data_IF_261858073815
#
_entry.id   IF_261858073815
#
_cell.length_a   1.000
_cell.length_b   1.000
_cell.length_c   1.000
_cell.angle_alpha   90.00
_cell.angle_beta   90.00
_cell.angle_gamma   90.00
#
_symmetry.space_group_name_H-M   'P 1'
#
loop_
_entity.id
_entity.type
_entity.pdbx_description
1 polymer ?
#
# COMPACT_ATOMS: atom_id res chain seq x y z
N UNK A 1 -5.22 7.87 -12.88
CA UNK A 1 -4.30 8.55 -11.76
C UNK A 1 -3.08 8.02 -12.43
N UNK A 2 -2.12 8.85 -12.52
CA UNK A 2 -0.70 8.71 -13.07
C UNK A 2 0.25 7.35 -12.39
N UNK A 3 0.94 6.50 -12.79
CA UNK A 3 2.09 5.93 -12.32
C UNK A 3 2.54 6.73 -10.71
N UNK A 4 3.35 7.49 -11.26
CA UNK A 4 4.32 8.34 -9.84
C UNK A 4 2.70 8.91 -8.55
N UNK A 5 1.39 9.04 -8.83
CA UNK A 5 0.48 9.28 -7.50
C UNK A 5 -0.16 7.76 -7.41
N UNK A 6 -0.09 6.71 -7.95
CA UNK A 6 -0.50 5.33 -7.45
C UNK A 6 0.49 5.05 -6.58
N UNK A 7 2.01 5.30 -6.86
CA UNK A 7 3.33 4.92 -6.30
C UNK A 7 3.35 6.09 -5.02
N UNK A 8 3.29 6.96 -4.94
CA UNK A 8 3.10 8.04 -4.00
C UNK A 8 1.95 7.79 -2.86
N UNK A 9 0.67 7.54 -3.32
CA UNK A 9 -0.19 7.19 -2.55
C UNK A 9 -0.19 5.63 -1.50
N UNK A 10 0.50 4.85 -2.47
CA UNK A 10 0.68 3.36 -2.16
C UNK A 10 1.54 3.49 -0.67
N UNK A 11 2.66 4.16 -1.46
CA UNK A 11 4.00 4.52 -0.42
C UNK A 11 3.48 5.21 0.69
N UNK A 12 2.39 6.40 1.47
CA UNK A 12 2.30 7.00 2.29
C UNK A 12 1.19 6.13 3.37
N UNK A 13 0.58 4.77 2.15
CA UNK A 13 -0.62 4.08 3.05
C UNK A 13 0.49 2.91 3.79
N UNK A 14 0.97 1.92 3.11
CA UNK A 14 1.87 1.33 3.05
C UNK A 14 2.82 1.52 4.74
N UNK A 15 4.08 2.57 4.45
CA UNK A 15 4.45 2.96 5.71
C UNK A 15 3.59 3.48 6.76
N UNK A 16 2.54 3.58 6.75
CA UNK A 16 1.87 3.42 8.38
C UNK A 16 1.57 2.06 8.84
N UNK A 17 2.12 1.03 8.11
CA UNK A 17 1.72 -0.28 8.26
C UNK A 17 2.37 -0.69 9.53
N UNK A 18 2.15 -1.64 10.81
CA UNK A 18 2.47 -1.29 12.13
C UNK A 18 3.23 -2.83 11.69
N UNK A 19 4.82 -2.37 11.42
CA UNK A 19 5.99 -3.47 11.00
C UNK A 19 6.91 -3.82 12.34
N UNK A 20 7.21 -2.71 13.20
CA UNK A 20 8.21 -2.64 14.24
C UNK A 20 8.57 -4.53 14.46
N UNK A 21 7.70 -4.66 14.91
CA UNK A 21 7.95 -6.53 15.94
C UNK A 21 7.58 -7.14 14.75
N UNK A 22 7.71 -7.25 13.45
CA UNK A 22 7.76 -8.32 12.41
C UNK A 22 8.90 -8.72 11.96
N UNK A 23 9.59 -9.85 12.30
CA UNK A 23 11.00 -10.30 11.95
C UNK A 23 11.05 -11.09 10.40
N UNK A 24 10.03 -10.87 9.84
CA UNK A 24 9.83 -11.71 9.04
C UNK A 24 10.39 -10.47 7.66
N UNK A 25 11.38 -11.36 6.60
CA UNK A 25 12.08 -10.66 5.45
C UNK A 25 10.53 -11.08 4.30
N UNK A 26 9.61 -10.52 3.93
CA UNK A 26 8.22 -10.03 2.99
C UNK A 26 8.38 -9.44 2.02
N UNK A 27 9.23 -9.94 0.84
CA UNK A 27 8.96 -8.74 -0.68
C UNK A 27 7.92 -9.27 -1.43
N UNK A 28 7.01 -8.11 -1.32
CA UNK A 28 5.92 -8.07 -1.89
C UNK A 28 5.88 -7.12 -3.37
N UNK A 29 6.05 -7.88 -4.73
CA UNK A 29 5.24 -6.97 -5.91
C UNK A 29 4.28 -6.08 -6.24
N UNK A 30 3.93 -5.48 -6.76
CA UNK A 30 2.80 -4.65 -7.12
C UNK A 30 3.12 -4.47 -8.49
N UNK A 31 2.24 -5.27 -9.13
CA UNK A 31 2.25 -5.22 -10.64
C UNK A 31 1.11 -4.53 -11.10
N UNK A 32 0.90 -2.96 -11.26
CA UNK A 32 0.02 -1.79 -11.70
C UNK A 32 -0.46 -2.44 -13.06
N UNK A 33 -1.66 -2.56 -13.21
CA UNK A 33 -2.78 -2.57 -14.41
C UNK A 33 -3.03 -1.57 -15.11
N UNK A 34 -3.69 -1.55 -16.34
CA UNK A 34 -4.50 -0.32 -16.71
C UNK A 34 -3.60 1.18 -16.99
N UNK A 35 -4.77 2.00 -16.47
CA UNK A 35 -4.13 3.04 -16.15
C UNK A 35 -3.32 3.63 -15.14
N UNK A 36 -1.87 4.10 -15.64
CA UNK A 36 -0.95 4.46 -14.78
C UNK A 36 -0.19 2.94 -14.48
N UNK A 37 -0.04 2.34 -15.64
CA UNK A 37 0.70 0.52 -15.18
C UNK A 37 2.20 0.64 -14.60
N UNK A 38 2.73 0.21 -14.08
CA UNK A 38 3.45 -0.23 -13.38
C UNK A 38 4.38 -0.85 -12.38
N UNK A 39 5.62 -1.40 -12.54
CA UNK A 39 5.71 -2.28 -10.91
C UNK A 39 6.25 -1.41 -10.01
N UNK A 40 6.14 -1.43 -8.90
CA UNK A 40 7.01 -1.30 -7.58
C UNK A 40 6.83 -2.64 -6.54
N UNK A 41 7.12 -2.31 -5.74
CA UNK A 41 7.72 -3.53 -4.40
C UNK A 41 7.57 -2.47 -2.59
N UNK A 42 7.53 -3.28 -2.15
CA UNK A 42 7.10 -3.10 -0.95
C UNK A 42 8.17 -4.21 0.29
N UNK A 43 9.12 -3.55 0.79
CA UNK A 43 9.76 -4.87 1.46
C UNK A 43 9.77 -4.65 3.08
N UNK A 44 9.68 -5.60 3.72
CA UNK A 44 9.50 -5.76 5.21
C UNK A 44 10.54 -6.35 5.51
N UNK A 45 11.61 -5.64 6.16
CA UNK A 45 12.54 -6.29 6.56
C UNK A 45 12.96 -5.49 8.15
N UNK A 46 13.31 -6.67 9.23
CA UNK A 46 13.75 -5.85 10.40
C UNK A 46 12.99 -5.29 11.25
N UNK A 47 11.70 -5.36 10.76
CA UNK A 47 10.93 -3.92 11.64
C UNK A 47 10.81 -2.72 11.07
N UNK A 48 11.10 -2.74 9.59
CA UNK A 48 10.81 -1.45 8.56
C UNK A 48 10.64 -2.00 7.43
N UNK A 49 9.55 -1.14 6.51
CA UNK A 49 8.96 -1.46 5.61
C UNK A 49 9.62 -0.53 4.57
N UNK A 50 9.91 -0.71 3.65
CA UNK A 50 10.67 -0.33 2.23
C UNK A 50 9.91 -0.37 1.18
N UNK A 51 9.38 0.69 0.60
CA UNK A 51 8.43 0.95 -0.75
C UNK A 51 9.41 1.44 -2.41
N UNK A 52 9.90 0.88 -2.99
CA UNK A 52 10.54 1.54 -3.82
C UNK A 52 9.62 1.42 -5.55
N UNK A 53 10.25 2.24 -6.27
CA UNK A 53 9.74 2.25 -7.56
C UNK A 53 10.49 1.38 -8.79
N UNK A 54 10.53 0.22 -8.07
CA UNK A 54 11.50 -0.57 -9.05
C UNK A 54 11.12 -2.03 -8.77
N UNK A 55 10.92 -3.20 -9.82
CA UNK A 55 10.92 -4.91 -9.62
C UNK A 55 11.72 -5.56 -8.54
N UNK A 56 11.27 -5.90 -7.91
CA UNK A 56 12.01 -6.91 -6.89
C UNK A 56 12.20 -8.33 -7.65
N UNK A 57 13.26 -8.89 -8.19
CA UNK A 57 13.12 -10.34 -8.55
C UNK A 57 12.86 -11.32 -7.67
N UNK A 58 13.46 -11.00 -6.09
CA UNK A 58 13.50 -12.15 -5.38
C UNK A 58 11.89 -12.13 -4.41
N UNK A 59 11.01 -11.45 -5.22
CA UNK A 59 9.45 -11.45 -4.16
C UNK A 59 9.43 -12.60 -3.95
N UNK A 60 8.83 -12.57 -3.01
CA UNK A 60 8.12 -13.71 -1.69
C UNK A 60 6.05 -13.64 -2.43
N UNK A 61 5.88 -12.57 -2.96
CA UNK A 61 4.39 -12.32 -3.03
C UNK A 61 4.54 -11.40 -4.10
N UNK A 62 3.42 -11.94 -5.26
CA UNK A 62 3.17 -10.58 -6.12
C UNK A 62 1.75 -10.50 -6.07
N UNK A 63 0.96 -9.40 -6.56
CA UNK A 63 -0.17 -8.82 -6.66
C UNK A 63 -0.67 -8.39 -8.26
N UNK A 64 -1.09 -8.43 -8.90
CA UNK A 64 -1.87 -7.59 -10.37
C UNK A 64 -3.19 -7.25 -9.89
N UNK A 65 -3.04 -5.61 -10.16
CA UNK A 65 -4.26 -5.09 -9.50
C UNK A 65 -3.98 -3.88 -10.49
N UNK A 66 -5.43 -2.75 -10.10
CA UNK A 66 -5.61 -1.86 -10.54
C UNK A 66 -4.96 -0.46 -9.98
N UNK A 67 -4.11 0.66 -10.07
CA UNK A 67 -4.06 1.38 -9.37
C UNK A 67 -5.34 1.73 -7.99
N UNK A 68 -6.36 1.88 -8.94
CA UNK A 68 -7.63 2.31 -8.14
C UNK A 68 -7.74 1.33 -7.30
N UNK A 69 -7.80 -0.14 -8.05
CA UNK A 69 -8.34 -1.12 -6.60
C UNK A 69 -7.41 -1.05 -5.52
N UNK A 70 -6.17 -0.92 -5.63
CA UNK A 70 -4.47 -0.81 -4.71
C UNK A 70 -5.42 0.37 -3.62
N UNK A 71 -5.35 1.12 -4.30
CA UNK A 71 -5.59 2.67 -3.80
C UNK A 71 -6.76 2.77 -2.55
N UNK A 72 -7.92 2.38 -3.20
CA UNK A 72 -9.47 1.70 -2.17
C UNK A 72 -8.72 0.87 -1.26
N UNK A 73 -8.21 -0.10 -1.73
CA UNK A 73 -8.10 -1.22 -0.54
C UNK A 73 -7.41 -0.83 0.28
N UNK A 74 -6.33 0.01 0.10
CA UNK A 74 -5.78 0.13 1.66
C UNK A 74 -5.71 1.13 2.22
N UNK A 75 -7.17 2.23 1.44
CA UNK A 75 -7.43 3.68 2.24
C UNK A 75 -8.35 3.08 3.58
N UNK A 76 -8.94 1.74 2.98
CA UNK A 76 -10.50 1.03 3.29
C UNK A 76 -10.38 0.26 4.48
N UNK A 77 -9.24 -0.10 4.42
CA UNK A 77 -8.96 -1.71 5.37
C UNK A 77 -9.61 -2.93 4.56
N UNK A 78 -9.56 -2.98 3.48
CA UNK A 78 -10.02 -4.01 2.71
C UNK A 78 -8.66 -4.17 1.50
N UNK A 79 -7.65 -4.13 1.89
CA UNK A 79 -6.67 -5.34 1.37
C UNK A 79 -7.06 -6.80 1.29
N UNK A 80 -7.70 -7.01 2.46
CA UNK A 80 -7.77 -8.67 2.20
C UNK A 80 -9.04 -9.13 0.92
N UNK A 81 -9.40 -7.57 0.57
CA UNK A 81 -10.15 -8.70 -0.85
C UNK A 81 -9.40 -8.34 -2.63
N UNK A 82 -7.85 -8.35 -1.99
CA UNK A 82 -6.83 -8.44 -3.18
C UNK A 82 -6.55 -9.62 -3.24
N UNK A 83 -6.20 -10.21 -4.31
CA UNK A 83 -5.70 -11.51 -4.83
C UNK A 83 -4.24 -11.61 -4.50
N UNK A 84 -3.50 -12.12 -3.86
CA UNK A 84 -2.33 -12.36 -3.08
C UNK A 84 -1.44 -13.41 -3.75
N UNK A 85 -0.56 -13.32 -4.41
CA UNK A 85 0.14 -14.90 -4.91
C UNK A 85 1.44 -15.07 -4.32
N UNK A 86 2.04 -16.15 -3.92
CA UNK A 86 3.28 -17.06 -3.30
C UNK A 86 3.21 -17.44 -2.81
N UNK A 87 3.88 -17.02 -1.39
CA UNK A 87 4.75 -17.69 -0.43
C UNK A 87 3.54 -17.52 0.63
N UNK A 88 2.53 -18.55 1.15
CA UNK A 88 0.94 -18.63 1.71
C UNK A 88 1.36 -18.32 3.30
N UNK A 89 2.29 -18.70 3.97
CA UNK A 89 3.22 -18.27 4.90
C UNK A 89 3.18 -16.56 5.60
N UNK A 90 4.34 -16.08 4.25
CA UNK A 90 4.43 -14.43 4.49
C UNK A 90 2.76 -14.12 4.10
N UNK A 91 2.30 -14.55 2.96
CA UNK A 91 0.78 -13.83 3.06
C UNK A 91 -0.19 -13.75 4.01
N UNK A 92 0.08 -14.72 4.84
CA UNK A 92 -0.71 -14.58 6.20
C UNK A 92 -0.31 -13.67 7.33
N UNK A 93 0.88 -13.46 7.34
CA UNK A 93 1.72 -12.54 7.97
C UNK A 93 1.44 -11.21 7.66
N UNK A 94 1.74 -10.63 6.20
CA UNK A 94 1.20 -9.45 5.48
C UNK A 94 -0.22 -9.03 5.72
N UNK A 95 -1.23 -9.91 5.36
CA UNK A 95 -2.41 -9.45 5.30
C UNK A 95 -3.04 -8.66 6.95
N UNK A 96 -2.92 -9.16 7.70
CA UNK A 96 -3.53 -8.52 8.97
C UNK A 96 -2.56 -7.29 9.08
N UNK A 97 -1.11 -7.25 8.22
CA UNK A 97 -0.52 -5.60 8.94
C UNK A 97 -0.87 -4.50 7.42
N UNK A 98 -1.77 -5.25 6.71
CA UNK A 98 -2.36 -4.40 5.75
C UNK A 98 -3.62 -3.90 6.05
N UNK A 99 -4.77 -4.73 6.66
CA UNK A 99 -5.55 -4.75 7.16
C UNK A 99 -5.92 -3.91 8.46
N UNK A 100 -4.82 -3.12 9.39
CA UNK A 100 -4.71 -2.72 10.31
C UNK A 100 -4.24 -1.13 10.26
N UNK A 101 -3.72 -0.78 8.79
CA UNK A 101 -3.29 0.69 8.31
C UNK A 101 -4.90 0.93 8.47
N UNK A 102 -4.85 2.10 9.47
CA UNK A 102 -6.01 3.13 9.62
C UNK A 102 -6.54 3.51 8.31
N UNK A 103 -7.67 3.73 8.24
CA UNK A 103 -8.56 4.56 7.44
C UNK A 103 -8.21 5.87 6.87
N UNK A 104 -8.03 6.49 5.49
CA UNK A 104 -7.44 7.52 5.02
C UNK A 104 -9.13 8.39 6.05
N UNK A 105 -8.75 9.19 6.47
CA UNK A 105 -9.43 10.51 6.87
C UNK A 105 -10.20 11.16 5.47
N UNK A 106 -10.95 11.82 5.38
CA UNK A 106 -11.98 12.41 4.41
C UNK A 106 -11.30 13.87 4.86
N UNK A 107 -11.06 14.92 4.02
CA UNK A 107 -10.76 15.86 4.40
C UNK A 107 -12.13 16.45 4.58
N UNK A 108 -13.12 17.39 4.81
CA UNK A 108 -13.79 18.00 4.82
C UNK A 108 -14.12 18.89 4.33
N UNK A 109 -13.92 18.59 3.74
CA UNK A 109 -14.52 18.81 4.22
C UNK A 109 -14.37 18.93 3.30
N UNK A 110 -13.66 19.14 3.99
CA UNK A 110 -14.15 19.42 4.03
C UNK A 110 -13.38 19.03 4.05
N UNK A 111 -13.31 19.50 3.41
CA UNK A 111 -13.38 19.51 4.36
C UNK A 111 -12.29 19.99 4.00
N UNK A 112 -12.18 19.89 3.26
CA UNK A 112 -11.51 20.54 4.10
C UNK A 112 -11.31 20.19 3.70
N UNK A 113 -10.75 21.10 3.68
CA UNK A 113 -11.08 20.72 3.77
C UNK A 113 -10.05 20.70 3.89
N UNK A 114 -9.75 21.63 3.20
CA UNK A 114 -10.02 21.73 3.81
C UNK A 114 -9.46 21.24 3.50
N UNK A 115 -9.41 22.10 2.79
CA UNK A 115 -9.30 21.63 3.16
C UNK A 115 -8.40 22.37 3.29
N UNK A 116 -8.61 22.86 2.65
CA UNK A 116 -8.24 22.74 3.41
C UNK A 116 -7.45 22.44 3.63
N UNK A 117 -7.12 23.18 3.29
CA UNK A 117 -6.79 23.16 3.99
C UNK A 117 -6.01 23.07 3.96
N UNK A 118 -6.05 24.09 3.63
CA UNK A 118 -5.98 23.67 4.43
C UNK A 118 -5.96 23.51 5.03
N UNK A 119 -5.63 23.89 4.82
CA UNK A 119 -5.84 24.08 5.35
C UNK A 119 -5.63 23.57 5.37
N UNK A 120 -5.98 24.87 5.07
CA UNK A 120 -6.44 23.82 5.39
C UNK A 120 -6.39 23.84 5.99
N UNK A 121 -6.39 24.18 5.62
CA UNK A 121 -6.73 24.10 7.10
C UNK A 121 -6.73 23.53 6.74
N UNK A 122 -6.38 24.40 6.50
CA UNK A 122 -7.21 23.75 7.21
C UNK A 122 -7.02 23.71 7.65
#
# INVERSE_FOLDING_TARGET
MTYEEIFEKAKERLSKAKVKNVKDHIAVQFNIEGEGHGIFYALISDGKIDVQPYDYRDNDISINVSGEELISALESKSADTLAFYGNNDKISVLMPLLTAIPKARKVSGSTVKSAAKKPATV
#
